data_IF_387084869999
#
_entry.id   IF_387084869999
#
_cell.length_a   1.000
_cell.length_b   1.000
_cell.length_c   1.000
_cell.angle_alpha   90.00
_cell.angle_beta   90.00
_cell.angle_gamma   90.00
#
_symmetry.space_group_name_H-M   'P 1'
#
loop_
_entity.id
_entity.type
_entity.pdbx_description
1 polymer ?
#
# COMPACT_ATOMS: atom_id res chain seq x y z
N UNK A 1 11.07 3.13 -18.95
CA UNK A 1 10.46 3.56 -17.84
C UNK A 1 9.00 4.27 -17.76
N UNK A 2 7.65 3.46 -17.84
CA UNK A 2 6.69 4.33 -17.39
C UNK A 2 6.60 5.66 -16.80
N UNK A 3 6.74 6.95 -16.44
CA UNK A 3 7.00 7.99 -15.94
C UNK A 3 5.99 8.35 -16.01
N UNK A 4 4.75 8.77 -15.00
CA UNK A 4 3.66 9.05 -15.33
C UNK A 4 3.85 11.11 -15.66
N UNK A 5 3.75 11.23 -16.49
CA UNK A 5 3.25 12.71 -17.05
C UNK A 5 1.88 13.10 -16.99
N UNK A 6 1.34 12.74 -16.12
CA UNK A 6 -0.56 13.38 -15.47
C UNK A 6 -0.03 12.49 -13.85
N UNK A 7 -1.50 13.16 -13.04
CA UNK A 7 -1.68 12.45 -12.24
C UNK A 7 -2.62 10.89 -11.99
N UNK A 8 -2.63 9.94 -11.29
CA UNK A 8 -3.16 8.73 -11.61
C UNK A 8 -4.54 9.21 -11.24
N UNK A 9 -5.38 8.15 -12.35
CA UNK A 9 -6.52 8.82 -11.59
C UNK A 9 -7.16 7.29 -10.45
N UNK A 10 -6.72 6.64 -10.48
CA UNK A 10 -6.59 5.66 -9.21
C UNK A 10 -5.64 4.71 -8.90
N UNK A 11 -5.03 4.55 -7.47
CA UNK A 11 -4.04 4.04 -7.07
C UNK A 11 -4.14 2.58 -6.73
N UNK A 12 -4.17 1.20 -6.40
CA UNK A 12 -4.30 0.34 -5.97
C UNK A 12 -3.26 -0.03 -5.22
N UNK A 13 -3.37 -0.70 -4.34
CA UNK A 13 -2.53 -1.32 -3.04
C UNK A 13 -2.65 -2.79 -2.88
N UNK A 14 -2.01 -3.46 -2.59
CA UNK A 14 -1.39 -4.92 -2.60
C UNK A 14 -0.68 -5.45 -1.67
N UNK A 15 -1.24 -6.03 -0.20
CA UNK A 15 -0.17 -7.50 -0.01
C UNK A 15 -0.21 -8.97 -0.26
N UNK A 16 0.58 -9.02 -1.27
CA UNK A 16 1.31 -10.43 -2.34
C UNK A 16 0.20 -9.80 -3.40
N UNK A 17 -0.83 -10.96 -3.38
CA UNK A 17 -1.91 -10.96 -4.04
C UNK A 17 -3.25 -10.45 -4.06
N UNK A 18 -3.62 -9.56 -3.07
CA UNK A 18 -4.95 -9.35 -1.98
C UNK A 18 -4.58 -7.96 -2.35
N UNK A 19 -5.80 -7.14 -2.94
CA UNK A 19 -6.03 -5.52 -2.89
C UNK A 19 -6.23 -5.38 -1.38
N UNK A 20 -5.88 -4.65 -0.82
CA UNK A 20 -6.05 -3.78 0.99
C UNK A 20 -6.49 -2.78 0.78
N UNK A 21 -6.79 -1.71 -0.78
CA UNK A 21 -7.63 -0.47 -0.42
C UNK A 21 -8.71 0.06 0.46
N UNK A 22 -9.25 -1.23 0.61
CA UNK A 22 -10.55 -1.16 1.90
C UNK A 22 -10.71 -1.94 2.48
N UNK A 23 -9.86 -2.16 2.96
CA UNK A 23 -9.33 -3.67 4.23
C UNK A 23 -9.40 -2.67 5.45
N UNK A 24 -10.68 -2.17 6.05
CA UNK A 24 -10.78 -1.55 7.36
C UNK A 24 -10.73 -2.88 8.11
N UNK A 25 -11.36 -3.72 8.27
CA UNK A 25 -11.27 -4.68 9.26
C UNK A 25 -10.55 -5.28 9.91
N UNK A 26 -9.08 -4.94 8.92
CA UNK A 26 -7.27 -5.51 9.74
C UNK A 26 -6.77 -3.73 9.67
N UNK A 27 -7.93 -2.58 10.08
CA UNK A 27 -7.01 -1.84 10.18
C UNK A 27 -6.13 -0.80 9.34
N UNK A 28 -6.29 -0.65 8.02
CA UNK A 28 -5.88 -0.58 7.17
C UNK A 28 -7.25 0.68 6.34
N UNK A 29 -6.11 1.83 6.12
CA UNK A 29 -6.78 3.10 5.53
C UNK A 29 -5.66 3.67 4.80
N UNK A 30 -6.58 3.86 2.80
CA UNK A 30 -5.61 4.34 2.14
C UNK A 30 -6.31 5.73 1.74
N UNK A 31 -5.52 7.15 1.61
CA UNK A 31 -5.75 7.98 1.35
C UNK A 31 -4.87 8.66 0.25
N UNK A 32 -5.69 9.14 -0.71
CA UNK A 32 -4.71 9.49 -2.01
C UNK A 32 -4.76 10.83 -2.47
N UNK A 33 -3.62 11.57 -2.46
CA UNK A 33 -3.85 13.17 -2.97
C UNK A 33 -3.69 13.18 -4.58
N UNK A 34 -3.08 14.18 -5.21
CA UNK A 34 -3.25 14.25 -6.31
C UNK A 34 -2.12 13.41 -6.95
N UNK A 35 -0.65 13.32 -6.57
CA UNK A 35 0.32 13.24 -7.05
C UNK A 35 0.66 12.16 -5.88
N UNK A 36 -0.44 11.54 -5.11
CA UNK A 36 0.37 10.76 -4.15
C UNK A 36 -0.60 9.57 -3.34
N UNK A 37 -0.53 8.62 -3.06
CA UNK A 37 -1.17 7.76 -2.06
C UNK A 37 -0.52 7.23 -1.16
N UNK A 38 -1.26 7.52 -0.06
CA UNK A 38 -0.87 6.59 1.44
C UNK A 38 -1.47 5.41 2.15
N UNK A 39 -0.90 4.47 2.47
CA UNK A 39 -1.53 3.17 2.92
C UNK A 39 -0.96 3.29 4.33
N UNK A 40 -1.83 3.09 5.29
CA UNK A 40 -1.68 3.54 6.80
C UNK A 40 -2.55 2.15 7.25
N UNK A 41 -1.35 1.27 8.34
CA UNK A 41 -1.87 0.45 9.15
C UNK A 41 -1.60 1.13 10.23
N UNK A 42 -3.14 0.79 11.32
CA UNK A 42 -3.21 0.81 12.46
C UNK A 42 -3.00 -0.17 13.55
N UNK A 43 -2.59 -0.42 14.63
CA UNK A 43 -2.42 -1.70 15.68
C UNK A 43 -2.26 -3.23 14.86
N UNK A 44 -0.21 -2.42 14.23
CA UNK A 44 -0.11 -3.32 13.53
C UNK A 44 0.02 -5.08 14.38
N UNK A 45 -0.27 -6.13 13.58
CA UNK A 45 0.46 -7.44 14.10
C UNK A 45 1.27 -8.42 13.34
N UNK A 46 1.33 -9.67 13.56
CA UNK A 46 2.40 -10.05 12.04
C UNK A 46 1.26 -10.29 10.98
N UNK A 47 0.58 -10.30 10.65
CA UNK A 47 0.11 -10.67 9.20
C UNK A 47 -0.13 -9.37 8.77
N UNK A 48 -0.17 -8.14 9.19
CA UNK A 48 0.38 -6.74 8.48
C UNK A 48 1.98 -7.21 7.55
N UNK A 49 3.11 -8.11 7.96
CA UNK A 49 3.97 -8.15 6.84
C UNK A 49 4.62 -8.59 5.74
N UNK A 50 4.92 -8.43 5.12
CA UNK A 50 4.82 -8.44 4.02
C UNK A 50 5.25 -7.56 2.64
N UNK A 51 5.01 -8.20 1.00
CA UNK A 51 4.95 -7.30 0.10
C UNK A 51 4.32 -6.52 -0.22
N UNK A 52 3.98 -5.30 0.06
CA UNK A 52 3.33 -4.20 -0.27
C UNK A 52 3.70 -3.12 -1.62
N UNK A 53 2.37 -3.70 -2.84
CA UNK A 53 2.63 -2.86 -3.94
C UNK A 53 1.32 -1.91 -4.27
N UNK A 54 2.34 -1.16 -4.61
CA UNK A 54 1.58 0.38 -4.92
C UNK A 54 0.60 0.34 -6.64
N UNK A 55 0.21 0.55 -7.45
CA UNK A 55 -0.34 -0.09 -8.87
C UNK A 55 -1.29 1.38 -9.27
N UNK A 56 -0.72 2.43 -9.59
CA UNK A 56 -1.25 3.37 -10.26
C UNK A 56 -1.60 3.35 -11.76
N UNK A 57 -2.86 3.84 -12.02
CA UNK A 57 -3.46 3.77 -13.43
C UNK A 57 -2.47 4.14 -14.68
N UNK A 58 -1.75 4.75 -14.78
CA UNK A 58 -0.94 5.34 -15.71
C UNK A 58 0.69 5.36 -15.51
N UNK A 59 1.36 4.43 -14.53
CA UNK A 59 2.64 4.63 -14.44
C UNK A 59 2.72 2.72 -14.01
N UNK A 60 4.18 2.38 -14.01
CA UNK A 60 4.65 1.49 -13.04
C UNK A 60 4.22 1.10 -11.97
N UNK A 61 3.88 -0.61 -11.67
CA UNK A 61 4.12 -0.72 -10.32
C UNK A 61 4.77 -0.47 -9.35
N UNK A 62 5.00 -0.43 -8.39
CA UNK A 62 6.07 -0.38 -7.44
C UNK A 62 6.11 -0.82 -6.11
N UNK A 63 7.26 -1.54 -5.50
CA UNK A 63 7.29 -2.70 -4.38
C UNK A 63 7.59 -2.58 -3.52
N UNK A 64 7.55 -2.57 -1.94
CA UNK A 64 8.43 -2.76 -0.75
C UNK A 64 8.00 -3.76 -0.05
N UNK A 65 9.18 -4.38 0.84
CA UNK A 65 8.77 -5.17 2.13
C UNK A 65 8.68 -4.78 3.16
N UNK A 66 7.55 -4.75 4.25
CA UNK A 66 7.19 -4.79 5.18
C UNK A 66 7.86 -6.12 6.36
N UNK A 67 8.47 -5.66 7.33
CA UNK A 67 8.92 -6.69 7.98
C UNK A 67 8.15 -6.26 9.81
N UNK A 68 7.14 -6.81 9.86
CA UNK A 68 6.93 -6.91 11.37
C UNK A 68 7.35 -7.79 12.43
N UNK A 69 8.09 -6.77 13.63
CA UNK A 69 9.10 -7.19 14.69
C UNK A 69 8.01 -7.00 16.10
N UNK A 70 7.94 -7.99 16.99
CA UNK A 70 7.11 -8.15 18.45
C UNK A 70 8.58 -7.24 19.41
N UNK A 71 8.30 -6.19 19.99
CA UNK A 71 9.62 -5.68 20.79
C UNK A 71 9.67 -6.16 21.73
N UNK A 72 10.37 -7.37 22.20
CA UNK A 72 10.61 -7.54 23.57
C UNK A 72 11.13 -6.64 24.81
N UNK A 73 11.17 -5.85 25.63
CA UNK A 73 11.73 -5.63 26.61
C UNK A 73 12.40 -5.76 27.58
#
# INVERSE_FOLDING_TARGET
MRNATSPPSFVFWYQGRRMVNYDTERNVKVVSGKDYSVLTVSSVTDDHGGNYTCEPSNASPSSVHVHVVEGYY
#
